data_IF_550204041003
#
_entry.id   IF_550204041003
#
_cell.length_a   1.000
_cell.length_b   1.000
_cell.length_c   1.000
_cell.angle_alpha   90.00
_cell.angle_beta   90.00
_cell.angle_gamma   90.00
#
_symmetry.space_group_name_H-M   'P 1'
#
loop_
_entity.id
_entity.type
_entity.pdbx_description
1 polymer ?
#
# COMPACT_ATOMS: atom_id res chain seq x y z
N UNK A 1 16.67 28.25 -0.08
CA UNK A 1 15.27 28.60 0.27
C UNK A 1 14.19 27.85 1.29
N UNK A 2 14.20 28.57 2.35
CA UNK A 2 13.34 27.91 3.52
C UNK A 2 12.00 27.09 2.92
N UNK A 3 12.18 25.68 3.69
CA UNK A 3 10.82 24.69 2.57
C UNK A 3 9.72 25.12 3.23
N UNK A 4 8.37 25.68 2.65
CA UNK A 4 6.99 25.70 2.66
C UNK A 4 7.22 24.13 3.67
N UNK A 5 7.14 24.09 5.12
CA UNK A 5 6.45 23.07 6.00
C UNK A 5 4.67 22.87 5.55
N UNK A 6 4.59 22.86 4.87
CA UNK A 6 3.01 23.36 4.70
C UNK A 6 2.27 22.32 5.36
N UNK A 7 0.91 23.29 5.86
CA UNK A 7 0.01 22.39 7.14
C UNK A 7 -0.39 20.96 7.28
N UNK A 8 -0.15 20.19 6.07
CA UNK A 8 -0.24 18.92 5.42
C UNK A 8 0.95 17.73 6.10
N UNK A 9 2.15 18.51 6.53
CA UNK A 9 3.11 17.24 6.80
C UNK A 9 2.65 16.59 7.50
N UNK A 10 1.93 15.76 7.85
CA UNK A 10 2.16 14.66 9.03
C UNK A 10 3.36 13.99 9.47
N UNK A 11 4.48 13.90 10.36
CA UNK A 11 5.02 12.88 10.48
C UNK A 11 4.95 11.60 10.24
N UNK A 12 4.09 10.77 10.14
CA UNK A 12 3.89 9.47 9.62
C UNK A 12 3.27 9.46 7.73
N UNK A 13 3.76 10.62 6.99
CA UNK A 13 3.12 9.98 6.19
C UNK A 13 4.30 10.75 4.83
N UNK A 14 4.89 10.74 4.25
CA UNK A 14 5.96 10.69 2.83
C UNK A 14 4.91 11.62 1.28
N UNK A 15 4.74 13.03 1.78
CA UNK A 15 3.92 13.64 1.08
C UNK A 15 4.82 14.04 -0.43
N UNK A 16 6.48 14.24 -0.25
CA UNK A 16 6.77 14.59 -1.52
C UNK A 16 6.38 13.78 -2.82
N UNK A 17 6.92 12.51 -2.72
CA UNK A 17 6.55 11.66 -3.62
C UNK A 17 5.50 11.94 -4.72
N UNK A 18 3.74 12.18 -3.77
CA UNK A 18 3.00 13.01 -3.96
C UNK A 18 2.72 14.30 -4.82
N UNK A 19 3.65 15.37 -3.85
CA UNK A 19 3.66 16.86 -4.67
C UNK A 19 4.60 17.13 -5.71
N UNK A 20 5.77 16.35 -5.78
CA UNK A 20 6.90 16.20 -6.96
C UNK A 20 7.05 15.51 -8.26
N UNK A 21 7.29 16.45 -9.18
CA UNK A 21 7.48 15.03 -10.26
C UNK A 21 8.78 14.71 -10.43
N UNK A 22 10.00 15.23 -9.08
CA UNK A 22 11.36 14.67 -9.57
C UNK A 22 11.14 13.58 -8.61
N UNK A 23 12.25 12.52 -9.06
CA UNK A 23 12.34 11.23 -8.71
C UNK A 23 14.12 11.32 -8.41
N UNK A 24 14.52 10.74 -7.43
CA UNK A 24 15.87 10.08 -7.55
C UNK A 24 16.41 8.87 -8.41
N UNK A 25 17.48 8.77 -9.33
CA UNK A 25 17.39 7.75 -9.66
C UNK A 25 19.27 7.39 -9.39
N UNK A 26 19.53 6.32 -9.55
CA UNK A 26 20.93 6.14 -9.18
C UNK A 26 21.33 5.60 -10.58
N UNK A 27 22.88 6.56 -10.83
CA UNK A 27 23.29 6.69 -12.17
C UNK A 27 24.47 5.83 -12.42
N UNK A 28 24.84 4.59 -11.54
CA UNK A 28 25.83 3.53 -11.72
C UNK A 28 26.78 4.22 -11.14
N UNK A 29 27.11 4.77 -10.71
CA UNK A 29 28.86 5.20 -10.05
C UNK A 29 28.44 6.00 -8.99
N UNK A 30 27.42 5.99 -7.82
CA UNK A 30 27.16 6.40 -6.32
C UNK A 30 26.82 7.63 -6.85
N UNK A 31 26.73 8.12 -8.00
CA UNK A 31 25.72 9.31 -8.02
C UNK A 31 24.53 9.15 -8.28
N UNK A 32 23.63 9.65 -6.81
CA UNK A 32 22.14 10.23 -7.12
C UNK A 32 22.42 11.45 -8.45
N UNK A 33 21.15 11.18 -9.17
CA UNK A 33 20.58 12.27 -10.01
C UNK A 33 19.14 12.46 -9.56
N UNK A 34 18.59 13.26 -9.52
CA UNK A 34 17.30 13.46 -9.65
C UNK A 34 16.72 13.95 -11.30
N UNK A 35 15.84 13.10 -11.87
CA UNK A 35 15.51 13.86 -12.87
C UNK A 35 13.92 13.93 -13.03
N UNK A 36 13.35 14.95 -13.88
CA UNK A 36 12.16 15.25 -14.01
C UNK A 36 11.28 14.18 -14.66
N UNK A 37 10.28 13.25 -14.00
CA UNK A 37 10.13 11.91 -15.00
C UNK A 37 8.56 12.83 -15.38
N UNK A 38 8.22 12.04 -16.88
CA UNK A 38 6.80 12.30 -17.22
C UNK A 38 5.97 11.44 -16.65
N UNK A 39 4.49 11.69 -16.50
CA UNK A 39 3.56 10.92 -15.91
C UNK A 39 3.64 9.85 -15.32
N UNK A 40 3.63 8.90 -16.75
CA UNK A 40 4.04 7.43 -16.37
C UNK A 40 5.04 6.55 -16.31
N UNK A 41 6.89 7.71 -16.50
CA UNK A 41 7.75 7.50 -15.56
C UNK A 41 7.73 7.48 -14.19
N UNK A 42 6.97 8.40 -13.51
CA UNK A 42 6.53 8.69 -12.38
C UNK A 42 5.99 7.06 -11.44
N UNK A 43 4.69 7.06 -12.58
CA UNK A 43 4.29 5.44 -11.99
C UNK A 43 4.57 4.23 -12.37
N UNK A 44 6.01 4.33 -13.39
CA UNK A 44 6.83 3.10 -13.04
C UNK A 44 7.87 2.90 -12.25
N UNK A 45 7.80 4.00 -11.60
CA UNK A 45 9.12 4.28 -10.44
C UNK A 45 8.06 4.22 -9.17
N UNK A 46 7.17 4.45 -8.79
CA UNK A 46 6.37 4.03 -7.70
C UNK A 46 5.43 2.73 -7.72
N UNK A 47 5.72 2.20 -8.59
CA UNK A 47 4.88 0.76 -8.87
C UNK A 47 6.18 -0.51 -8.16
N UNK A 48 7.91 -0.19 -8.66
CA UNK A 48 8.85 -1.23 -8.32
C UNK A 48 8.45 -0.60 -6.74
N UNK A 49 8.34 0.58 -6.24
CA UNK A 49 8.49 1.02 -4.65
C UNK A 49 7.33 0.51 -4.11
N UNK A 50 5.49 -0.09 -4.76
CA UNK A 50 4.29 -0.13 -4.17
C UNK A 50 4.99 -1.54 -4.46
N UNK A 51 5.73 -2.40 -5.12
CA UNK A 51 5.40 -3.73 -5.07
C UNK A 51 6.63 -4.10 -4.09
N UNK A 52 7.59 -3.74 -3.59
CA UNK A 52 8.53 -4.12 -2.31
C UNK A 52 7.77 -3.58 -1.18
N UNK A 53 6.74 -2.39 -0.95
CA UNK A 53 6.29 -2.38 0.34
C UNK A 53 5.28 -2.77 0.63
N UNK A 54 4.19 -3.26 -0.19
CA UNK A 54 3.56 -4.48 -0.53
C UNK A 54 3.88 -5.63 -0.60
N UNK A 55 4.29 -6.43 -1.22
CA UNK A 55 4.77 -7.75 -1.05
C UNK A 55 5.69 -8.17 -0.11
N UNK A 56 6.82 -7.29 0.40
CA UNK A 56 7.26 -7.83 1.60
C UNK A 56 6.92 -8.38 2.83
N UNK A 57 6.26 -7.64 3.30
CA UNK A 57 5.14 -8.12 4.33
C UNK A 57 4.02 -9.38 4.09
N UNK A 58 3.56 -9.39 2.77
CA UNK A 58 2.99 -10.32 2.45
C UNK A 58 3.62 -11.69 2.08
N UNK A 59 4.59 -11.77 2.20
CA UNK A 59 5.37 -13.02 1.86
C UNK A 59 5.20 -14.51 3.29
N UNK A 60 4.87 -14.07 4.50
CA UNK A 60 4.53 -15.05 5.20
C UNK A 60 2.64 -15.85 4.48
N UNK A 61 1.75 -14.37 4.39
CA UNK A 61 0.51 -14.79 3.74
C UNK A 61 0.77 -15.97 2.42
N UNK A 62 1.26 -15.14 1.47
CA UNK A 62 1.64 -15.57 0.45
C UNK A 62 1.92 -17.01 0.17
N UNK A 63 3.44 -17.50 1.45
CA UNK A 63 3.56 -19.18 1.27
C UNK A 63 2.75 -19.65 1.63
N UNK A 64 2.04 -18.95 2.79
CA UNK A 64 0.74 -20.04 3.80
C UNK A 64 -0.48 -20.04 2.51
N UNK A 65 -0.98 -19.37 1.54
CA UNK A 65 -1.78 -19.80 0.70
C UNK A 65 -0.99 -20.58 -0.39
N UNK A 66 -0.32 -20.30 -0.52
CA UNK A 66 0.77 -21.16 -1.51
C UNK A 66 0.54 -22.95 -1.41
N UNK A 67 1.20 -23.30 -0.15
CA UNK A 67 1.27 -24.68 0.59
C UNK A 67 -0.05 -25.10 0.95
N UNK A 68 -1.00 -24.10 1.56
CA UNK A 68 -2.09 -24.41 2.20
C UNK A 68 -3.02 -24.89 1.67
N UNK A 69 -3.57 -23.76 0.35
CA UNK A 69 -4.59 -23.88 -0.71
C UNK A 69 -4.81 -24.94 -1.64
N UNK A 70 -5.69 -24.92 -2.11
CA UNK A 70 -5.74 -26.02 -3.51
C UNK A 70 -5.50 -25.55 -4.91
N UNK A 71 -5.24 -25.76 -5.85
CA UNK A 71 -5.33 -25.15 -7.08
C UNK A 71 -6.81 -25.41 -7.55
N UNK A 72 -7.15 -24.43 -7.84
CA UNK A 72 -8.29 -24.31 -8.27
C UNK A 72 -8.23 -22.89 -9.25
N UNK A 73 -8.80 -23.14 -10.50
CA UNK A 73 -9.02 -21.81 -11.19
C UNK A 73 -9.61 -20.63 -10.68
N UNK A 74 -10.58 -20.80 -10.24
CA UNK A 74 -10.91 -19.66 -9.22
C UNK A 74 -11.48 -20.22 -7.82
N UNK A 75 -10.75 -19.53 -7.10
CA UNK A 75 -10.24 -19.75 -6.25
C UNK A 75 -9.58 -19.31 -5.02
N UNK A 76 -9.03 -19.46 -3.96
CA UNK A 76 -8.31 -18.73 -2.62
C UNK A 76 -6.85 -18.20 -3.42
N UNK A 77 -5.86 -18.98 -4.38
CA UNK A 77 -4.89 -18.46 -4.84
C UNK A 77 -5.31 -17.37 -5.91
N UNK A 78 -6.31 -17.85 -6.65
CA UNK A 78 -6.81 -16.43 -7.65
C UNK A 78 -7.02 -15.01 -6.87
N UNK A 79 -7.96 -15.73 -5.65
CA UNK A 79 -8.25 -14.10 -5.42
C UNK A 79 -7.36 -13.55 -4.71
N UNK A 80 -6.12 -14.32 -4.12
CA UNK A 80 -5.00 -13.75 -3.40
C UNK A 80 -4.28 -12.85 -4.46
N UNK A 81 -3.87 -13.53 -5.17
CA UNK A 81 -3.14 -12.42 -7.04
C UNK A 81 -4.06 -11.78 -6.89
N UNK A 82 -5.07 -11.99 -7.50
CA UNK A 82 -5.87 -10.26 -7.86
C UNK A 82 -5.85 -9.62 -6.82
N UNK A 83 -5.94 -9.85 -5.47
CA UNK A 83 -5.97 -9.19 -4.68
C UNK A 83 -4.78 -8.58 -4.11
N UNK A 84 -3.51 -9.14 -4.14
CA UNK A 84 -1.91 -8.51 -4.09
C UNK A 84 -2.07 -7.72 -5.44
N UNK A 85 -1.84 -7.82 -6.34
CA UNK A 85 -1.61 -7.56 -8.04
C UNK A 85 -2.77 -6.08 -7.43
N UNK A 86 -3.57 -5.57 -7.02
CA UNK A 86 -4.32 -4.45 -6.64
C UNK A 86 -3.86 -4.04 -5.84
N UNK A 87 -3.26 -4.34 -4.26
CA UNK A 87 -2.92 -3.44 -3.43
C UNK A 87 -1.93 -2.59 -3.89
N UNK A 88 -1.05 -3.86 -5.30
CA UNK A 88 -0.07 -3.28 -5.59
C UNK A 88 0.23 -1.45 -6.21
N UNK A 89 -1.19 -1.70 -7.13
CA UNK A 89 -1.53 -1.00 -8.16
C UNK A 89 -2.04 0.53 -7.38
N UNK A 90 -2.67 0.19 -6.65
CA UNK A 90 -3.28 1.14 -5.21
C UNK A 90 -2.55 1.99 -4.63
N UNK A 91 -1.56 1.01 -4.71
CA UNK A 91 -0.65 1.47 -3.74
C UNK A 91 0.49 2.59 -4.58
N UNK A 92 0.78 1.89 -5.49
CA UNK A 92 1.50 3.11 -6.49
C UNK A 92 1.04 4.93 -7.11
N UNK A 93 -0.50 4.08 -7.33
CA UNK A 93 -1.42 5.34 -7.64
C UNK A 93 -1.91 6.59 -6.22
N UNK A 94 -1.54 6.04 -5.19
CA UNK A 94 -2.19 7.07 -3.91
C UNK A 94 -0.72 7.40 -3.69
N UNK A 95 0.50 6.75 -3.49
CA UNK A 95 2.04 7.33 -3.86
C UNK A 95 2.65 8.29 -4.59
N UNK A 96 2.03 8.31 -5.78
CA UNK A 96 2.06 8.97 -6.74
C UNK A 96 0.76 9.96 -7.21
N UNK A 97 0.26 10.30 -6.09
CA UNK A 97 -0.77 11.46 -6.20
C UNK A 97 -1.62 11.32 -6.92
N UNK A 98 -2.04 10.29 -7.96
CA UNK A 98 -2.86 10.32 -8.98
C UNK A 98 -4.29 9.72 -7.81
N UNK A 99 -4.42 9.02 -7.29
CA UNK A 99 -5.43 8.60 -6.16
C UNK A 99 -5.05 9.91 -4.73
N UNK A 100 -6.10 9.91 -4.08
CA UNK A 100 -6.51 10.32 -2.86
C UNK A 100 -6.70 9.04 -2.05
N UNK A 101 -6.19 9.33 -0.87
CA UNK A 101 -6.31 8.21 0.26
C UNK A 101 -7.96 8.78 0.80
N UNK A 102 -8.41 7.07 1.48
CA UNK A 102 -9.90 7.65 1.74
C UNK A 102 -9.33 8.09 3.53
N UNK A 103 -10.56 9.00 3.58
CA UNK A 103 -10.56 9.71 4.71
C UNK A 103 -9.57 10.42 5.54
N UNK A 104 -8.71 11.09 4.87
CA UNK A 104 -7.82 11.64 5.20
C UNK A 104 -7.75 12.37 3.97
N UNK A 105 -7.29 13.85 4.26
CA UNK A 105 -6.88 14.64 3.01
C UNK A 105 -5.24 14.98 2.78
N UNK A 106 -4.51 14.57 3.87
CA UNK A 106 -2.97 14.52 4.14
C UNK A 106 -2.60 13.36 2.43
N UNK A 107 -2.28 14.07 1.45
CA UNK A 107 -1.42 13.61 -0.07
C UNK A 107 -0.40 12.64 0.70
N UNK A 108 -0.06 11.44 -0.21
CA UNK A 108 1.22 10.48 -0.06
C UNK A 108 0.80 9.44 0.53
N UNK A 109 2.25 9.09 0.33
CA UNK A 109 2.17 7.78 1.18
C UNK A 109 2.57 7.40 2.15
N UNK A 110 2.67 5.98 3.43
CA UNK A 110 3.07 6.13 5.30
C UNK A 110 4.46 6.17 4.93
N UNK A 111 5.53 6.81 5.74
CA UNK A 111 6.28 6.58 6.48
C UNK A 111 7.03 5.21 6.46
N UNK A 112 8.24 4.54 6.36
CA UNK A 112 8.83 3.72 6.35
C UNK A 112 9.86 3.56 8.35
N UNK A 113 8.67 4.49 8.96
CA UNK A 113 8.94 4.16 10.20
C UNK A 113 9.46 2.84 10.70
N UNK A 114 10.06 2.21 11.73
CA UNK A 114 9.76 0.74 12.49
C UNK A 114 8.07 0.40 12.88
N UNK A 115 7.68 0.95 13.61
CA UNK A 115 6.32 0.66 14.19
C UNK A 115 5.13 0.34 12.85
N UNK A 116 5.37 1.14 11.90
CA UNK A 116 4.70 1.58 10.48
C UNK A 116 5.01 0.25 9.57
N UNK A 117 6.02 -0.70 9.79
CA UNK A 117 6.90 -1.64 8.89
C UNK A 117 5.63 -2.84 9.69
N UNK A 118 5.61 -2.49 10.84
CA UNK A 118 5.37 -3.97 12.23
C UNK A 118 3.82 -3.74 11.71
N UNK A 119 3.27 -2.52 11.38
CA UNK A 119 1.87 -2.43 11.25
C UNK A 119 1.28 -3.01 9.95
N UNK A 120 2.25 -2.77 8.76
CA UNK A 120 1.80 -2.82 7.63
C UNK A 120 1.69 -4.78 7.62
N UNK A 121 3.16 -5.16 8.22
CA UNK A 121 2.74 -6.61 8.34
C UNK A 121 1.80 -6.86 8.82
N UNK A 122 0.83 -6.88 9.86
CA UNK A 122 -0.06 -7.10 10.10
C UNK A 122 -1.46 -7.14 9.41
N UNK A 123 -1.20 -5.86 9.04
CA UNK A 123 -2.66 -4.61 8.38
C UNK A 123 -2.76 -5.46 6.84
N UNK A 124 -1.67 -5.40 6.34
CA UNK A 124 -1.74 -6.18 4.90
C UNK A 124 -1.99 -7.90 4.86
N UNK A 125 -1.66 -8.17 5.76
CA UNK A 125 -1.69 -9.47 6.00
C UNK A 125 -3.26 -10.10 6.03
N UNK A 126 -3.06 -8.90 6.92
CA UNK A 126 -5.09 -9.61 7.13
C UNK A 126 -6.11 -9.21 5.95
N UNK A 127 -5.89 -7.54 5.35
CA UNK A 127 -6.47 -7.55 4.29
C UNK A 127 -6.22 -8.51 3.17
N UNK A 128 -5.29 -8.76 2.65
CA UNK A 128 -5.16 -9.88 1.58
C UNK A 128 -5.57 -11.35 2.26
N UNK A 129 -5.87 -11.83 3.21
CA UNK A 129 -6.49 -12.67 3.86
C UNK A 129 -8.17 -12.83 3.74
N UNK A 130 -8.70 -11.44 3.91
CA UNK A 130 -9.92 -11.37 3.58
C UNK A 130 -10.62 -11.64 2.37
N UNK A 131 -9.57 -10.70 1.44
CA UNK A 131 -10.01 -10.51 -0.27
C UNK A 131 -9.94 -12.13 -0.58
N UNK A 132 -8.72 -12.52 0.10
CA UNK A 132 -8.65 -14.23 -0.58
C UNK A 132 -9.26 -15.04 -0.13
N UNK A 133 -9.83 -15.22 0.91
CA UNK A 133 -11.00 -15.83 1.50
C UNK A 133 -12.42 -15.49 1.34
N UNK A 134 -12.76 -14.33 1.09
CA UNK A 134 -13.82 -13.48 0.88
C UNK A 134 -14.13 -13.87 -1.01
N UNK A 135 -13.14 -13.68 -1.59
CA UNK A 135 -12.82 -14.02 -3.19
C UNK A 135 -13.11 -15.44 -2.87
N UNK A 136 -13.39 -16.43 -2.52
CA UNK A 136 -12.94 -17.99 -2.41
C UNK A 136 -14.21 -18.23 -2.26
N UNK A 137 -15.23 -17.52 -1.37
CA UNK A 137 -16.23 -17.63 -0.94
C UNK A 137 -17.20 -17.46 -1.89
N UNK A 138 -17.08 -16.09 -2.39
CA UNK A 138 -17.92 -14.95 -3.31
C UNK A 138 -18.15 -16.41 -5.02
N UNK A 139 -16.70 -17.05 -5.15
CA UNK A 139 -16.48 -17.64 -6.18
C UNK A 139 -17.62 -19.32 -6.05
N UNK A 140 -17.62 -19.76 -4.80
CA UNK A 140 -18.11 -20.71 -5.05
C UNK A 140 -19.76 -20.80 -4.67
N UNK A 141 -19.83 -19.83 -3.82
CA UNK A 141 -21.58 -19.22 -3.66
C UNK A 141 -22.48 -18.85 -4.64
N UNK A 142 -21.64 -18.11 -5.75
CA UNK A 142 -22.40 -17.42 -6.98
C UNK A 142 -22.02 -18.56 -8.16
N UNK A 143 -21.42 -18.72 -8.40
CA UNK A 143 -20.22 -19.53 -9.58
C UNK A 143 -19.89 -18.80 -10.37
N UNK A 144 -19.80 -17.62 -10.30
CA UNK A 144 -19.92 -16.64 -11.25
C UNK A 144 -18.15 -16.06 -11.05
N UNK A 145 -17.29 -16.29 -11.92
CA UNK A 145 -15.59 -16.71 -11.74
C UNK A 145 -15.30 -14.61 -11.57
N UNK A 146 -15.71 -14.39 -12.71
CA UNK A 146 -15.42 -12.50 -12.90
C UNK A 146 -15.87 -11.94 -11.23
N UNK A 147 -17.87 -12.17 -10.36
CA UNK A 147 -17.69 -11.85 -9.58
C UNK A 147 -16.59 -11.86 -8.50
N UNK A 148 -15.88 -12.98 -8.32
CA UNK A 148 -15.15 -13.39 -7.45
C UNK A 148 -13.54 -12.27 -7.14
N UNK A 149 -13.36 -12.00 -8.69
CA UNK A 149 -12.18 -10.95 -9.48
C UNK A 149 -12.61 -9.64 -8.88
N UNK A 150 -14.22 -9.07 -9.53
CA UNK A 150 -14.71 -7.95 -8.66
C UNK A 150 -14.12 -7.68 -7.32
N UNK A 151 -14.77 -8.37 -6.74
CA UNK A 151 -15.22 -8.34 -5.38
C UNK A 151 -13.75 -8.66 -4.41
N UNK A 152 -12.42 -9.14 -5.38
CA UNK A 152 -10.78 -8.94 -4.69
C UNK A 152 -10.47 -7.35 -4.75
N UNK A 153 -10.68 -7.51 -6.55
CA UNK A 153 -10.38 -5.87 -6.72
C UNK A 153 -10.74 -4.43 -5.86
N UNK A 154 -12.10 -4.91 -5.50
CA UNK A 154 -12.59 -3.63 -4.79
C UNK A 154 -12.79 -3.92 -3.46
N UNK A 155 -12.46 -4.72 -2.70
CA UNK A 155 -11.56 -4.92 -0.90
C UNK A 155 -10.57 -4.73 -1.10
N UNK A 156 -9.54 -5.65 -2.15
CA UNK A 156 -8.04 -4.98 -1.54
C UNK A 156 -8.02 -3.07 -1.96
N UNK A 157 -8.75 -3.02 -3.06
CA UNK A 157 -8.81 -1.54 -3.09
C UNK A 157 -9.46 -0.21 -2.10
N UNK A 158 -9.87 -0.99 -1.46
CA UNK A 158 -10.75 -0.33 -0.30
C UNK A 158 -9.63 -0.18 0.84
N UNK A 159 -9.12 -1.30 1.27
CA UNK A 159 -8.54 -1.98 1.95
C UNK A 159 -6.77 -0.99 2.40
N UNK A 160 -6.28 -0.72 0.88
CA UNK A 160 -5.31 -0.12 0.93
C UNK A 160 -5.78 1.10 0.60
N UNK A 161 -6.61 2.03 0.11
CA UNK A 161 -6.86 3.20 0.18
C UNK A 161 -7.19 4.08 1.67
N UNK A 162 -7.89 2.99 3.05
CA UNK A 162 -7.83 2.99 3.72
C UNK A 162 -6.68 3.54 4.42
N UNK A 163 -5.36 2.92 4.21
CA UNK A 163 -4.63 2.06 5.25
C UNK A 163 -3.53 3.41 5.41
N UNK A 164 -3.53 4.33 4.72
CA UNK A 164 -2.66 6.20 4.99
C UNK A 164 -3.85 6.60 6.33
N UNK A 165 -5.00 6.44 6.42
CA UNK A 165 -5.91 7.44 7.85
C UNK A 165 -5.47 6.29 8.75
N UNK A 166 -5.49 5.42 9.03
CA UNK A 166 -5.29 4.09 10.06
C UNK A 166 -3.79 4.53 10.58
N UNK A 167 -2.66 3.93 9.65
CA UNK A 167 -1.45 4.91 10.07
C UNK A 167 -0.91 6.11 10.53
N UNK A 168 -1.99 6.86 10.08
CA UNK A 168 -1.78 8.49 11.12
C UNK A 168 -2.11 8.39 12.45
N UNK A 169 -3.66 7.87 12.39
CA UNK A 169 -4.51 6.73 13.82
C UNK A 169 -3.09 6.34 14.39
N UNK A 170 -3.13 5.18 14.39
CA UNK A 170 -1.75 4.50 15.05
C UNK A 170 -0.53 5.47 15.65
N UNK A 171 -0.08 6.27 14.60
CA UNK A 171 1.27 6.92 14.89
C UNK A 171 0.50 8.23 15.71
N UNK A 172 -0.56 8.70 15.73
CA UNK A 172 -1.02 9.49 16.91
C UNK A 172 -1.11 9.04 18.07
N UNK A 173 -1.60 7.97 18.40
CA UNK A 173 -1.76 6.85 19.34
C UNK A 173 -0.74 6.58 20.04
N UNK A 174 0.03 5.86 19.51
CA UNK A 174 1.40 5.36 19.87
C UNK A 174 3.08 6.26 19.55
N UNK A 175 3.00 7.23 18.71
CA UNK A 175 4.38 7.89 18.55
C UNK A 175 4.41 8.78 19.22
N UNK A 176 3.28 9.97 18.64
CA UNK A 176 3.08 11.15 19.73
C UNK A 176 2.34 11.32 20.79
N UNK A 177 1.99 10.48 21.25
CA UNK A 177 1.11 10.46 22.64
C UNK A 177 2.52 9.82 23.68
N UNK A 178 3.30 9.04 23.33
CA UNK A 178 3.88 8.76 24.40
C UNK A 178 5.31 9.93 24.65
N UNK A 179 5.34 10.98 23.61
CA UNK A 179 6.18 11.75 24.18
C UNK A 179 5.95 13.37 24.82
N UNK A 180 4.73 13.27 25.88
CA UNK A 180 4.46 14.31 26.84
C UNK A 180 5.94 14.24 27.56
N UNK A 181 6.41 15.06 27.30
CA UNK A 181 7.43 15.90 28.44
C UNK A 181 6.70 16.82 29.82
N UNK A 182 6.67 15.37 30.76
CA UNK A 182 5.59 16.25 31.99
C UNK A 182 6.02 14.78 32.99
N UNK A 183 6.43 13.97 33.27
CA UNK A 183 6.30 13.24 34.52
C UNK A 183 7.70 13.35 34.50
#
# INVERSE_FOLDING_TARGET
MPNPSGRDDHPCRSTRAARSHRRGSWFGHGQITSTEKSGFGRFLDDIVYAFADVSLPLIPFLWYVRVGAPNRFFGLKTSAFVGWMTMVVVTALIRGGWLPPLATETRGWVSLAPALLLFRLVYFNAVLAAVAYGGGTVANAIGLPLVSVAFSMGLASVGIAAFPRLAELFCDRFLVSGVRPGD
#
